data_IF_663838116193
#
_entry.id   IF_663838116193
#
_cell.length_a   1.000
_cell.length_b   1.000
_cell.length_c   1.000
_cell.angle_alpha   90.00
_cell.angle_beta   90.00
_cell.angle_gamma   90.00
#
_symmetry.space_group_name_H-M   'P 1'
#
loop_
_entity.id
_entity.type
_entity.pdbx_description
1 polymer ?
#
# COMPACT_ATOMS: atom_id res chain seq x y z
N UNK A 1 -17.41 9.70 0.11
CA UNK A 1 -16.54 8.29 0.22
C UNK A 1 -15.97 7.96 -0.98
N UNK A 2 -16.84 7.52 -1.99
CA UNK A 2 -15.74 7.98 -3.44
C UNK A 2 -14.36 8.77 -3.67
N UNK A 3 -14.21 10.26 -3.14
CA UNK A 3 -13.39 10.98 -3.46
C UNK A 3 -12.46 10.68 -2.51
N UNK A 4 -12.78 10.40 -0.94
CA UNK A 4 -11.49 9.86 -0.20
C UNK A 4 -10.65 9.02 -0.83
N UNK A 5 -11.78 7.25 -1.47
CA UNK A 5 -10.49 6.26 -1.77
C UNK A 5 -9.89 6.52 -3.22
N UNK A 6 -10.54 7.96 -3.88
CA UNK A 6 -9.70 8.52 -4.92
C UNK A 6 -8.44 8.64 -4.63
N UNK A 7 -9.01 9.69 -3.80
CA UNK A 7 -7.20 10.26 -2.78
C UNK A 7 -6.54 9.13 -2.54
N UNK A 8 -6.60 8.53 -1.88
CA UNK A 8 -6.13 7.37 -1.37
C UNK A 8 -4.82 6.32 -2.22
N UNK A 9 -5.88 6.19 -3.51
CA UNK A 9 -5.49 5.25 -4.46
C UNK A 9 -4.08 5.94 -5.24
N UNK A 10 -4.71 7.45 -5.61
CA UNK A 10 -3.67 8.66 -6.47
C UNK A 10 -2.39 8.49 -5.57
N UNK A 11 -2.55 9.41 -4.34
CA UNK A 11 -1.60 9.44 -3.47
C UNK A 11 -1.16 7.73 -2.76
N UNK A 12 -0.72 7.06 -3.60
CA UNK A 12 -0.48 5.74 -2.72
C UNK A 12 1.40 5.97 -2.97
N UNK A 13 2.11 6.42 -3.83
CA UNK A 13 3.48 6.47 -3.27
C UNK A 13 3.92 7.24 -2.25
N UNK A 14 3.09 8.49 -1.94
CA UNK A 14 3.28 9.64 -1.12
C UNK A 14 3.07 8.74 0.52
N UNK A 15 1.97 7.71 1.06
CA UNK A 15 1.92 6.64 1.88
C UNK A 15 2.61 5.44 1.83
N UNK A 16 2.82 4.82 0.68
CA UNK A 16 2.89 3.76 1.16
C UNK A 16 4.42 3.61 1.08
N UNK A 17 5.26 4.17 0.70
CA UNK A 17 7.02 4.60 0.59
C UNK A 17 7.32 4.48 2.15
N UNK A 18 6.94 6.31 2.69
CA UNK A 18 7.39 6.24 3.79
C UNK A 18 6.83 4.95 5.15
N UNK A 19 5.82 4.64 4.64
CA UNK A 19 5.15 3.58 5.83
C UNK A 19 5.84 2.09 5.80
N UNK A 20 6.39 1.93 4.09
CA UNK A 20 6.94 0.91 3.70
C UNK A 20 8.31 0.85 4.83
N UNK A 21 8.87 2.10 4.29
CA UNK A 21 10.43 2.32 4.83
C UNK A 21 10.11 2.18 6.25
N UNK A 22 9.45 2.31 7.11
CA UNK A 22 9.12 2.96 8.73
C UNK A 22 8.94 1.18 9.15
N UNK A 23 7.78 0.51 8.02
CA UNK A 23 7.78 -1.08 8.90
C UNK A 23 8.72 -1.75 8.56
N UNK A 24 9.74 -1.93 7.19
CA UNK A 24 10.79 -2.55 7.27
C UNK A 24 11.50 -2.55 8.43
N UNK A 25 12.04 -0.83 8.60
CA UNK A 25 13.14 -1.15 9.72
C UNK A 25 12.41 -1.25 10.98
N UNK A 26 11.50 -1.33 11.34
CA UNK A 26 10.90 -2.13 12.82
C UNK A 26 10.85 -3.57 12.32
N UNK A 27 10.35 -4.33 11.85
CA UNK A 27 10.18 -5.36 11.51
C UNK A 27 11.69 -6.54 11.40
N UNK A 28 12.73 -5.29 10.50
CA UNK A 28 13.68 -5.56 10.86
C UNK A 28 14.55 -6.14 12.79
N UNK A 29 14.29 -4.82 13.06
CA UNK A 29 14.66 -4.41 14.71
C UNK A 29 14.25 -5.13 15.61
N UNK A 30 12.59 -5.92 15.30
CA UNK A 30 12.02 -6.79 16.11
C UNK A 30 12.49 -8.20 15.96
N UNK A 31 12.68 -8.13 14.92
CA UNK A 31 13.45 -9.71 14.26
C UNK A 31 14.27 -9.98 14.92
N UNK A 32 14.94 -9.23 15.24
CA UNK A 32 16.89 -9.45 15.91
C UNK A 32 16.31 -9.46 17.89
N UNK A 33 15.11 -8.82 17.73
CA UNK A 33 15.13 -8.56 19.07
C UNK A 33 14.33 -10.25 19.58
N UNK A 34 14.08 -10.93 18.88
CA UNK A 34 13.60 -12.45 18.65
C UNK A 34 11.90 -11.99 19.38
N UNK A 35 11.32 -11.02 19.10
CA UNK A 35 10.14 -10.45 19.44
C UNK A 35 9.16 -11.05 17.79
N UNK A 36 9.14 -12.08 17.53
CA UNK A 36 8.81 -12.01 16.23
C UNK A 36 7.00 -11.98 15.34
N UNK A 37 5.88 -12.03 16.84
CA UNK A 37 4.74 -11.54 16.57
C UNK A 37 5.27 -9.87 16.33
N UNK A 38 5.85 -9.38 16.86
CA UNK A 38 5.76 -7.66 16.54
C UNK A 38 6.45 -7.57 15.06
N UNK A 39 7.35 -8.06 14.68
CA UNK A 39 8.21 -7.67 13.32
C UNK A 39 7.35 -8.66 12.54
N UNK A 40 6.44 -9.61 12.10
CA UNK A 40 5.62 -10.35 11.44
C UNK A 40 4.57 -9.26 10.96
N UNK A 41 3.92 -8.31 12.16
CA UNK A 41 3.14 -7.06 11.87
C UNK A 41 3.59 -6.12 10.71
N UNK A 42 4.57 -5.80 11.31
CA UNK A 42 5.78 -4.67 10.64
C UNK A 42 5.77 -5.14 8.75
N UNK A 43 6.70 -6.94 9.14
CA UNK A 43 6.93 -7.02 7.82
C UNK A 43 5.05 -7.48 6.95
N UNK A 44 4.30 -7.61 7.07
CA UNK A 44 3.08 -7.73 6.71
C UNK A 44 3.02 -6.30 6.64
N UNK A 45 2.68 -5.27 7.19
CA UNK A 45 2.74 -3.80 6.67
C UNK A 45 3.47 -3.57 5.63
N UNK A 46 4.54 -3.80 5.50
CA UNK A 46 5.72 -3.08 4.65
C UNK A 46 5.23 -4.51 3.28
N UNK A 47 5.01 -5.50 3.31
CA UNK A 47 4.51 -6.11 2.27
C UNK A 47 3.31 -5.65 1.70
N UNK A 48 1.91 -5.13 2.67
CA UNK A 48 0.52 -4.48 1.68
C UNK A 48 1.49 -3.48 0.89
N UNK A 49 2.21 -2.79 1.64
CA UNK A 49 2.56 -1.17 1.09
C UNK A 49 3.57 -1.49 -0.37
N UNK A 50 4.16 -2.76 -0.41
CA UNK A 50 4.72 -3.03 -1.62
C UNK A 50 3.71 -3.59 -2.53
N UNK A 51 2.80 -4.06 -2.50
CA UNK A 51 1.38 -4.46 -3.19
C UNK A 51 1.21 -2.67 -3.69
N UNK A 52 0.50 -2.64 -3.39
CA UNK A 52 0.26 -1.12 -3.36
C UNK A 52 1.04 0.02 -4.58
N UNK A 53 2.16 -0.60 -3.84
CA UNK A 53 3.16 0.23 -4.72
C UNK A 53 3.68 -0.36 -6.22
N UNK A 54 3.61 -1.62 -6.50
CA UNK A 54 3.41 -2.50 -7.25
C UNK A 54 2.24 -2.26 -8.09
N UNK A 55 0.88 -2.19 -7.73
CA UNK A 55 -0.04 -1.10 -8.35
C UNK A 55 0.04 0.12 -9.27
N UNK A 56 0.69 0.90 -7.79
CA UNK A 56 0.58 2.28 -8.64
C UNK A 56 1.75 2.12 -10.09
N UNK A 57 2.95 1.49 -9.72
CA UNK A 57 3.58 1.35 -10.90
C UNK A 57 3.07 0.56 -12.06
N UNK A 58 2.71 -0.23 -11.98
CA UNK A 58 1.80 -0.77 -13.14
C UNK A 58 0.69 0.06 -13.74
N UNK A 59 -0.14 0.77 -12.94
CA UNK A 59 -1.16 1.66 -13.28
C UNK A 59 -0.05 3.37 -14.22
N UNK A 60 1.36 3.63 -13.93
CA UNK A 60 2.24 3.95 -15.17
C UNK A 60 1.79 5.83 -14.12
N UNK A 61 0.52 6.25 -13.65
CA UNK A 61 0.37 7.43 -13.64
C UNK A 61 -1.09 7.66 -12.13
N UNK A 62 -1.00 8.75 -11.78
CA UNK A 62 -1.82 8.73 -10.86
C UNK A 62 -3.47 8.92 -11.28
N UNK A 63 -3.33 9.08 -12.22
CA UNK A 63 -4.89 9.39 -12.68
C UNK A 63 -5.25 7.50 -13.70
N UNK A 64 -4.25 7.07 -13.96
CA UNK A 64 -4.17 5.50 -14.14
C UNK A 64 -4.38 4.99 -12.97
N UNK A 65 -3.99 5.67 -12.04
CA UNK A 65 -4.37 4.51 -11.08
C UNK A 65 -5.93 4.42 -10.14
N UNK A 66 -6.34 6.24 -10.53
CA UNK A 66 -7.44 6.52 -10.28
C UNK A 66 -9.02 5.36 -11.17
N UNK A 67 -8.38 5.61 -12.30
CA UNK A 67 -9.02 4.93 -13.62
C UNK A 67 -9.55 3.39 -13.36
N UNK A 68 -8.16 2.47 -13.00
CA UNK A 68 -8.50 1.25 -12.70
C UNK A 68 -9.27 1.47 -11.79
N UNK A 69 -9.19 1.83 -10.58
CA UNK A 69 -10.10 2.00 -9.53
C UNK A 69 -11.79 1.95 -9.87
N UNK A 70 -11.60 2.78 -10.65
CA UNK A 70 -13.45 3.30 -10.91
C UNK A 70 -13.99 2.10 -11.61
N UNK A 71 -13.01 1.44 -13.19
CA UNK A 71 -13.56 0.52 -13.82
C UNK A 71 -13.86 -0.76 -12.67
N UNK A 72 -12.86 -0.80 -11.98
CA UNK A 72 -13.30 -2.24 -10.63
C UNK A 72 -14.57 -2.03 -10.08
N UNK A 73 -14.78 -0.86 -9.65
CA UNK A 73 -16.49 0.05 -8.76
C UNK A 73 -17.27 -0.20 -10.16
N UNK A 74 -17.25 0.00 -11.00
CA UNK A 74 -18.02 -0.59 -12.19
C UNK A 74 -18.73 -1.85 -12.43
N UNK A 75 -17.62 -2.41 -12.52
CA UNK A 75 -17.51 -4.07 -12.57
C UNK A 75 -18.07 -5.00 -11.64
N UNK A 76 -17.87 -4.65 -10.06
CA UNK A 76 -18.53 -4.82 -9.17
C UNK A 76 -19.85 -4.41 -8.66
N UNK A 77 -20.67 -3.30 -9.47
CA UNK A 77 -21.91 -2.79 -9.06
C UNK A 77 -22.93 -3.49 -10.01
N UNK A 78 -22.35 -4.13 -11.24
CA UNK A 78 -23.34 -4.66 -12.23
C UNK A 78 -23.62 -6.37 -12.21
#
# INVERSE_FOLDING_TARGET
MEDTLFFIFRYIPFWSIPLGMISLQFGYIYWIKEIRWVSYSFYATGFICFLFLSYYIYAGSPDGSARILDNLFREVKR
#
